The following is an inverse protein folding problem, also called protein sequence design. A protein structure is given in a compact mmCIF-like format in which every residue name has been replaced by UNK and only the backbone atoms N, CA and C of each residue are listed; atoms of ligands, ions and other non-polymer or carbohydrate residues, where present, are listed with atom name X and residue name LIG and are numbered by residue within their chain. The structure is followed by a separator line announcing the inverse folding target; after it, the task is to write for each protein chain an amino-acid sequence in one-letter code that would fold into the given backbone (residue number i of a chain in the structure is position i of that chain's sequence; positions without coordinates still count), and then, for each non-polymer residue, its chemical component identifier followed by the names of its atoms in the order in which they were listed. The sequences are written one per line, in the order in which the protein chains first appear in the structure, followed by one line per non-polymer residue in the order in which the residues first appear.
data_IF_810990265200
#
_entry.id   IF_810990265200
#
_cell.length_a   1.000
_cell.length_b   1.000
_cell.length_c   1.000
_cell.angle_alpha   90.00
_cell.angle_beta   90.00
_cell.angle_gamma   90.00
#
_symmetry.space_group_name_H-M   'P 1'
#
loop_
_entity.id
_entity.type
_entity.pdbx_description
1 polymer ?
#
# COMPACT_ATOMS: atom_id res chain seq x y z
N UNK A 1 -8.20 -52.49 -14.97
CA UNK A 1 -9.06 -52.02 -14.07
C UNK A 1 -8.91 -51.11 -12.93
N UNK A 2 -8.31 -51.76 -11.51
CA UNK A 2 -8.28 -51.43 -10.52
C UNK A 2 -7.36 -50.02 -10.37
N UNK A 3 -6.09 -49.73 -11.02
CA UNK A 3 -5.16 -49.02 -11.04
C UNK A 3 -6.27 -47.70 -11.58
N UNK A 4 -5.96 -47.88 -12.45
CA UNK A 4 -7.34 -46.85 -13.55
C UNK A 4 -7.99 -46.10 -12.18
N UNK A 5 -8.94 -46.84 -11.79
CA UNK A 5 -10.26 -45.80 -10.93
C UNK A 5 -9.30 -45.45 -9.64
N UNK A 6 -8.11 -45.82 -8.73
CA UNK A 6 -7.55 -45.16 -8.20
C UNK A 6 -6.86 -43.94 -8.86
N UNK A 7 -6.17 -43.58 -9.80
CA UNK A 7 -5.57 -42.36 -10.28
C UNK A 7 -6.66 -41.51 -10.46
N UNK A 8 -8.24 -41.73 -10.85
CA UNK A 8 -8.74 -40.71 -11.33
C UNK A 8 -9.68 -40.46 -10.10
N UNK A 9 -9.62 -41.41 -8.96
CA UNK A 9 -10.18 -40.84 -8.03
C UNK A 9 -9.01 -39.91 -7.22
N UNK A 10 -8.09 -40.32 -7.34
CA UNK A 10 -6.76 -39.39 -6.49
C UNK A 10 -6.88 -38.19 -7.22
N UNK A 11 -7.24 -37.82 -8.45
CA UNK A 11 -6.91 -36.88 -9.32
C UNK A 11 -8.11 -35.83 -9.14
N UNK A 12 -9.50 -36.57 -9.14
CA UNK A 12 -10.66 -35.67 -8.76
C UNK A 12 -10.57 -35.43 -7.26
N UNK A 13 -10.09 -35.99 -6.37
CA UNK A 13 -10.22 -35.44 -5.28
C UNK A 13 -8.84 -34.32 -4.88
N UNK A 14 -8.06 -34.35 -5.45
CA UNK A 14 -7.08 -33.25 -6.26
C UNK A 14 -7.83 -31.76 -6.48
N UNK A 15 -8.43 -31.93 -7.64
CA UNK A 15 -9.43 -30.75 -8.12
C UNK A 15 -10.72 -30.56 -7.29
N UNK A 16 -10.77 -31.31 -6.44
CA UNK A 16 -11.86 -30.86 -5.61
C UNK A 16 -11.17 -30.17 -4.18
N UNK A 17 -10.48 -30.35 -4.03
CA UNK A 17 -9.86 -29.68 -2.71
C UNK A 17 -9.09 -28.39 -2.74
N UNK A 18 -8.29 -28.54 -3.81
CA UNK A 18 -7.63 -27.34 -4.34
C UNK A 18 -8.35 -26.09 -5.04
N UNK A 19 -9.62 -26.28 -5.27
CA UNK A 19 -10.67 -25.66 -6.38
C UNK A 19 -11.35 -25.26 -5.65
N UNK A 20 -12.08 -25.94 -3.99
CA UNK A 20 -12.79 -25.16 -2.88
C UNK A 20 -11.92 -24.34 -2.13
N UNK A 21 -11.07 -24.23 -2.06
CA UNK A 21 -9.72 -23.41 -1.49
C UNK A 21 -10.37 -21.60 -1.71
N UNK A 22 -10.72 -21.30 -2.79
CA UNK A 22 -10.84 -19.98 -3.52
C UNK A 22 -12.65 -19.63 -3.56
N UNK A 23 -13.50 -20.58 -3.15
CA UNK A 23 -14.60 -20.06 -2.88
C UNK A 23 -15.21 -19.30 -1.88
N UNK A 24 -15.59 -18.34 -1.69
CA UNK A 24 -16.75 -17.52 -1.03
C UNK A 24 -15.65 -16.80 0.21
N UNK A 25 -15.91 -15.34 -0.52
CA UNK A 25 -15.52 -14.26 0.84
C UNK A 25 -16.20 -12.81 0.29
N UNK A 26 -17.20 -12.76 0.25
CA UNK A 26 -18.03 -11.10 -0.21
C UNK A 26 -17.83 -10.23 0.93
N UNK A 27 -16.30 -9.73 0.93
CA UNK A 27 -15.69 -8.92 2.14
C UNK A 27 -14.99 -7.97 1.07
N UNK A 28 -15.34 -6.02 1.82
CA UNK A 28 -14.81 -5.43 0.88
C UNK A 28 -13.02 -5.74 0.15
N UNK A 29 -12.42 -6.43 1.01
CA UNK A 29 -10.98 -6.68 0.88
C UNK A 29 -10.84 -7.92 -0.21
N UNK A 30 -11.97 -8.25 -1.18
CA UNK A 30 -11.95 -8.99 -2.68
C UNK A 30 -11.94 -8.33 -3.62
N UNK A 31 -12.73 -6.94 -3.32
CA UNK A 31 -13.13 -5.89 -4.37
C UNK A 31 -11.96 -5.46 -5.11
N UNK A 32 -11.10 -4.83 -4.33
CA UNK A 32 -9.47 -4.02 -4.58
C UNK A 32 -8.37 -5.43 -4.63
N UNK A 33 -8.42 -6.30 -3.53
CA UNK A 33 -7.22 -7.57 -3.68
C UNK A 33 -6.34 -7.14 -2.25
N UNK A 34 -5.28 -7.73 -2.31
CA UNK A 34 -4.61 -7.78 -1.28
C UNK A 34 -4.14 -6.31 -0.90
N UNK A 35 -3.78 -6.05 -0.21
CA UNK A 35 -2.35 -4.76 0.46
C UNK A 35 -2.42 -3.52 -0.52
N UNK A 36 -4.03 -3.26 -0.69
CA UNK A 36 -4.11 -2.27 -1.11
C UNK A 36 -4.71 -1.01 -0.37
N UNK A 37 -4.22 0.13 -0.24
CA UNK A 37 -4.51 0.66 0.64
C UNK A 37 -5.87 2.47 0.11
N UNK A 38 -6.72 2.73 0.80
CA UNK A 38 -7.25 3.67 0.46
C UNK A 38 -6.58 5.13 0.89
N UNK A 39 -6.37 5.91 -0.03
CA UNK A 39 -6.13 7.62 0.27
C UNK A 39 -6.95 8.74 0.15
N UNK A 40 -7.32 9.22 1.29
CA UNK A 40 -8.78 10.37 1.03
C UNK A 40 -8.01 11.30 0.32
N UNK A 41 -8.23 12.30 -0.46
CA UNK A 41 -7.67 13.89 -1.08
C UNK A 41 -8.89 14.80 -0.91
N UNK A 42 -9.03 16.08 -0.32
CA UNK A 42 -9.56 16.87 0.02
C UNK A 42 -9.98 17.81 -1.42
N UNK A 43 -11.39 17.43 -2.09
CA UNK A 43 -11.61 18.35 -2.99
C UNK A 43 -11.44 19.74 -2.38
N UNK A 44 -10.81 20.79 -2.43
CA UNK A 44 -10.71 22.31 -2.46
C UNK A 44 -11.61 22.93 -3.42
N UNK A 45 -12.73 23.64 -3.68
CA UNK A 45 -13.32 24.30 -4.72
C UNK A 45 -12.96 25.07 -5.16
N UNK A 46 -11.25 25.56 -5.08
CA UNK A 46 -10.54 26.18 -6.14
C UNK A 46 -9.41 24.94 -7.28
N UNK A 47 -10.00 23.92 -6.80
CA UNK A 47 -9.06 22.49 -7.63
C UNK A 47 -7.99 22.61 -7.27
N UNK A 48 -6.93 23.52 -6.03
CA UNK A 48 -6.19 22.79 -5.55
C UNK A 48 -6.57 22.02 -3.71
N UNK A 49 -6.54 20.75 -4.65
CA UNK A 49 -6.61 19.86 -3.68
C UNK A 49 -5.74 19.77 -2.80
N UNK A 50 -5.76 20.22 -1.20
CA UNK A 50 -4.39 20.20 -0.45
C UNK A 50 -4.93 18.23 0.21
N UNK A 51 -3.48 18.26 -0.20
CA UNK A 51 -3.12 16.74 -0.25
C UNK A 51 -2.96 16.15 1.01
N UNK A 52 -4.04 16.15 2.21
CA UNK A 52 -3.74 15.47 3.15
C UNK A 52 -3.64 13.87 3.30
N UNK A 53 -3.16 13.31 2.63
CA UNK A 53 -2.88 11.48 2.70
C UNK A 53 -2.96 11.17 3.75
N UNK A 54 -4.38 10.74 4.30
CA UNK A 54 -5.05 9.82 4.83
C UNK A 54 -4.84 8.93 4.35
N UNK A 55 -3.89 7.60 4.71
CA UNK A 55 -3.85 6.01 4.15
C UNK A 55 -4.32 5.68 5.74
N UNK A 56 -6.03 5.28 5.11
CA UNK A 56 -6.73 3.90 5.72
C UNK A 56 -7.17 3.16 5.13
N UNK A 57 -7.19 2.05 6.39
CA UNK A 57 -7.90 0.66 5.40
C UNK A 57 -9.13 1.04 5.17
N UNK A 58 -9.57 0.29 4.08
CA UNK A 58 -11.13 0.39 3.43
C UNK A 58 -12.03 0.56 4.28
N UNK A 59 -12.81 1.16 4.92
CA UNK A 59 -13.96 0.85 5.69
C UNK A 59 -15.09 0.17 4.90
N UNK A 60 -15.62 -0.39 5.52
CA UNK A 60 -17.33 -0.72 5.04
C UNK A 60 -17.99 -0.24 4.33
N UNK A 61 -18.71 0.03 3.57
CA UNK A 61 -19.31 1.00 2.36
C UNK A 61 -20.65 1.18 3.12
N UNK A 62 -20.95 1.30 4.64
CA UNK A 62 -22.55 1.64 5.29
C UNK A 62 -21.91 3.12 5.52
N UNK A 63 -22.27 3.71 5.33
CA UNK A 63 -22.16 5.13 5.34
C UNK A 63 -21.41 6.31 5.44
N UNK A 64 -20.85 7.29 4.89
CA UNK A 64 -20.55 8.46 5.17
C UNK A 64 -20.39 9.10 4.03
N UNK A 65 -20.66 10.18 3.90
CA UNK A 65 -20.47 11.16 3.04
C UNK A 65 -18.94 11.24 3.28
N UNK A 66 -17.59 11.13 2.40
CA UNK A 66 -16.56 11.35 2.88
C UNK A 66 -16.26 12.73 2.94
N UNK A 67 -16.44 13.62 4.07
CA UNK A 67 -16.25 15.03 4.02
C UNK A 67 -15.21 15.27 5.44
N UNK A 68 -13.95 16.47 4.90
CA UNK A 68 -13.30 16.59 5.99
C UNK A 68 -13.47 17.75 6.12
N UNK A 69 -13.90 18.21 6.98
CA UNK A 69 -13.95 19.76 7.31
C UNK A 69 -15.19 20.43 6.30
N UNK A 70 -16.04 19.72 6.45
CA UNK A 70 -17.15 20.51 5.57
C UNK A 70 -17.05 20.22 3.81
N UNK A 71 -15.44 19.53 3.70
CA UNK A 71 -15.29 19.38 2.16
C UNK A 71 -15.30 17.88 1.84
N UNK A 72 -16.01 17.86 0.21
CA UNK A 72 -15.91 16.65 -0.36
C UNK A 72 -14.47 15.89 -0.37
N UNK A 73 -14.42 14.69 -0.25
CA UNK A 73 -13.38 14.25 -0.71
C UNK A 73 -13.26 12.97 -1.68
N UNK A 74 -12.27 12.66 -2.26
CA UNK A 74 -12.33 11.64 -3.24
C UNK A 74 -11.07 10.45 -2.89
N UNK A 75 -11.54 9.29 -2.79
CA UNK A 75 -10.90 8.41 -2.59
C UNK A 75 -10.41 7.84 -3.72
N UNK A 76 -8.82 7.24 -3.41
CA UNK A 76 -7.74 6.74 -4.04
C UNK A 76 -8.04 5.82 -3.87
N UNK A 77 -7.50 4.40 -4.60
CA UNK A 77 -6.77 3.21 -4.44
C UNK A 77 -5.52 3.32 -4.82
N UNK A 78 -4.62 3.19 -4.00
CA UNK A 78 -3.02 2.62 -4.39
C UNK A 78 -2.69 1.54 -3.37
N UNK A 79 -1.69 1.06 -3.79
CA UNK A 79 -0.57 0.04 -3.04
C UNK A 79 -0.16 0.57 -2.07
N UNK A 80 -0.27 -0.49 -0.64
CA UNK A 80 0.35 0.15 0.88
C UNK A 80 1.64 -0.05 1.05
N UNK A 81 2.38 1.07 1.54
CA UNK A 81 3.93 0.55 1.83
C UNK A 81 4.22 -0.41 1.79
N UNK A 82 5.95 -0.60 1.13
CA UNK A 82 5.98 -2.47 1.18
C UNK A 82 5.60 -2.83 0.34
N UNK A 83 4.28 -2.86 -0.88
CA UNK A 83 3.80 -3.82 -1.81
C UNK A 83 3.93 -3.31 -2.69
N UNK A 84 3.69 -3.85 -3.73
CA UNK A 84 3.68 -3.45 -5.74
C UNK A 84 2.67 -4.45 -6.66
N UNK A 85 1.67 -4.10 -7.25
CA UNK A 85 1.16 -4.43 -8.08
C UNK A 85 2.31 -5.78 -8.92
N UNK A 86 1.51 -6.37 -9.00
CA UNK A 86 2.28 -7.89 -10.56
C UNK A 86 1.09 -7.94 -11.43
N UNK A 87 1.69 -7.94 -12.62
CA UNK A 87 1.35 -8.63 -13.49
C UNK A 87 0.22 -9.43 -13.35
N UNK A 88 -1.05 -9.42 -14.13
CA UNK A 88 -1.65 -10.38 -13.88
C UNK A 88 -2.51 -11.03 -12.76
N UNK A 89 -2.32 -10.27 -11.70
CA UNK A 89 -2.72 -10.48 -10.41
C UNK A 89 -3.50 -9.17 -9.82
N UNK A 90 -4.31 -9.35 -9.14
CA UNK A 90 -5.07 -8.33 -8.51
C UNK A 90 -4.53 -7.94 -7.49
N UNK A 91 -4.83 -6.38 -6.75
CA UNK A 91 -4.33 -5.62 -5.78
C UNK A 91 -2.74 -5.62 -5.70
N UNK A 92 -2.25 -6.03 -4.86
CA UNK A 92 -0.79 -5.64 -4.72
C UNK A 92 -0.10 -6.88 -4.00
N UNK A 93 -0.01 -7.90 -4.85
CA UNK A 93 1.24 -9.13 -4.40
C UNK A 93 2.32 -9.30 -3.98
N UNK A 94 3.07 -8.43 -4.84
CA UNK A 94 4.14 -8.02 -5.11
C UNK A 94 4.77 -7.52 -3.52
N UNK A 95 5.51 -7.74 -2.87
CA UNK A 95 6.42 -6.86 -1.92
C UNK A 95 7.92 -6.33 -2.06
N UNK A 96 8.13 -5.21 -1.76
CA UNK A 96 8.79 -4.44 -2.29
C UNK A 96 10.47 -4.75 -1.14
N UNK A 97 11.86 -4.56 -2.25
CA UNK A 97 12.78 -5.03 -1.00
C UNK A 97 12.87 -3.91 0.00
N UNK A 98 13.22 -4.15 1.09
CA UNK A 98 13.43 -3.21 1.95
C UNK A 98 14.87 -2.57 1.73
N UNK A 99 14.66 -1.19 1.67
CA UNK A 99 16.02 -0.20 1.80
C UNK A 99 16.67 0.29 3.03
N UNK A 100 17.48 0.90 2.94
CA UNK A 100 17.94 1.96 4.11
C UNK A 100 17.01 3.36 4.37
N UNK A 101 17.01 3.80 5.61
CA UNK A 101 16.04 4.91 6.09
C UNK A 101 16.07 6.54 5.04
N UNK A 102 17.26 6.17 4.10
CA UNK A 102 17.08 7.22 2.91
C UNK A 102 16.74 7.45 2.06
N UNK A 103 17.25 6.12 1.72
CA UNK A 103 16.22 5.80 0.16
C UNK A 103 14.71 5.35 0.46
N UNK A 104 14.07 4.72 1.90
CA UNK A 104 13.07 5.10 2.05
C UNK A 104 12.14 6.25 2.05
N UNK A 105 13.40 7.49 2.72
CA UNK A 105 12.77 8.42 3.10
C UNK A 105 12.70 9.27 1.39
N UNK A 106 13.62 8.67 0.30
CA UNK A 106 13.45 9.20 -0.89
C UNK A 106 11.95 8.50 -1.55
N UNK A 107 11.83 7.14 -1.49
CA UNK A 107 11.08 6.54 -1.91
C UNK A 107 9.71 7.22 -1.47
N UNK A 108 9.40 7.70 -0.16
CA UNK A 108 8.05 8.31 -0.07
C UNK A 108 8.24 10.29 -0.24
N UNK A 109 8.96 10.35 -1.05
CA UNK A 109 8.96 12.03 -1.28
C UNK A 109 9.60 12.96 -0.66
N UNK A 110 10.51 12.74 0.21
CA UNK A 110 11.02 13.40 1.70
C UNK A 110 12.71 13.51 0.75
N UNK A 111 12.26 14.47 -0.18
CA UNK A 111 14.00 14.30 -1.00
C UNK A 111 14.60 15.95 -0.28
N UNK A 112 13.79 16.95 -0.17
CA UNK A 112 14.74 18.16 0.99
C UNK A 112 15.76 17.06 2.06
N UNK A 113 14.76 16.31 2.65
CA UNK A 113 15.62 15.50 3.73
C UNK A 113 16.72 15.16 3.67
N UNK A 114 16.94 14.24 2.32
CA UNK A 114 17.68 13.21 1.99
C UNK A 114 18.73 14.57 1.53
N UNK A 115 18.91 15.81 0.64
CA UNK A 115 19.67 16.57 0.44
C UNK A 115 20.25 16.89 1.82
N UNK A 116 19.94 17.41 3.14
CA UNK A 116 20.16 17.87 3.95
C UNK A 116 21.06 16.82 4.92
N UNK A 117 20.75 15.91 4.72
CA UNK A 117 20.85 14.78 5.86
C UNK A 117 22.77 14.36 5.07
N UNK A 118 22.89 14.45 3.45
CA UNK A 118 23.92 14.33 2.53
C UNK A 118 24.64 15.92 3.20
N UNK A 119 24.29 17.30 3.11
CA UNK A 119 25.07 18.30 3.62
C UNK A 119 25.73 18.26 5.12
N UNK A 120 24.80 17.76 6.24
CA UNK A 120 25.48 17.70 7.25
C UNK A 120 25.90 16.68 7.58
N UNK A 121 26.62 15.76 6.61
CA UNK A 121 27.43 14.43 7.09
C UNK A 121 26.50 12.92 7.94
N UNK A 122 25.27 13.15 8.12
CA UNK A 122 24.50 12.40 8.49
C UNK A 122 24.13 11.28 7.11
N UNK A 123 24.98 11.32 6.19
CA UNK A 123 24.50 10.10 5.33
C UNK A 123 25.07 8.60 5.71
N UNK A 124 25.94 8.72 5.99
CA UNK A 124 26.90 7.65 6.32
C UNK A 124 26.40 6.74 7.51
N UNK A 125 25.85 7.79 8.83
CA UNK A 125 25.19 7.31 9.72
C UNK A 125 24.21 6.40 9.95
N UNK A 126 23.35 7.28 8.95
CA UNK A 126 21.81 6.86 8.68
C UNK A 126 22.02 5.61 7.68
N UNK A 127 23.02 5.38 7.08
CA UNK A 127 22.85 3.99 6.28
C UNK A 127 24.02 2.55 7.02
N UNK A 128 24.23 3.10 8.06
CA UNK A 128 25.51 1.77 8.41
C UNK A 128 24.45 1.71 9.72
N UNK A 129 23.60 0.54 9.34
CA UNK A 129 23.25 -0.55 9.81
C UNK A 129 22.62 -0.12 11.17
N UNK A 130 22.19 0.87 11.86
CA UNK A 130 21.46 1.31 13.61
C UNK A 130 20.25 0.99 13.28
N UNK A 131 19.39 0.86 14.10
CA UNK A 131 18.07 0.67 14.04
C UNK A 131 17.15 2.24 14.53
N UNK A 132 16.84 3.35 13.33
CA UNK A 132 16.83 4.22 13.66
C UNK A 132 15.18 4.47 13.33
N UNK A 133 14.42 5.38 14.24
CA UNK A 133 12.94 5.79 13.52
C UNK A 133 13.46 7.21 13.88
N UNK A 134 12.92 7.48 12.69
CA UNK A 134 12.99 8.82 11.92
C UNK A 134 11.97 9.82 11.84
N UNK A 135 11.34 11.14 12.39
CA UNK A 135 10.12 11.66 11.70
C UNK A 135 11.17 12.69 11.03
N UNK A 136 10.64 12.16 9.41
CA UNK A 136 10.87 12.81 8.18
C UNK A 136 10.12 14.07 7.91
N UNK A 137 10.49 15.62 7.78
CA UNK A 137 9.64 16.26 7.12
C UNK A 137 9.04 15.82 6.06
N UNK A 138 7.58 15.83 5.37
CA UNK A 138 8.02 16.48 3.59
C UNK A 138 8.49 17.41 2.90
N UNK A 139 8.36 17.60 1.76
CA UNK A 139 9.40 18.12 1.01
C UNK A 139 8.62 20.06 1.10
N UNK A 140 7.04 19.91 0.78
CA UNK A 140 6.61 21.43 1.43
C UNK A 140 6.61 21.66 2.55
N UNK A 141 7.03 20.99 3.93
CA UNK A 141 7.40 21.04 4.92
C UNK A 141 8.66 22.25 4.82
N UNK A 142 9.66 22.11 4.53
CA UNK A 142 10.94 22.31 4.18
C UNK A 142 10.49 24.17 3.19
N UNK A 143 9.37 24.38 2.21
CA UNK A 143 9.30 25.33 1.64
C UNK A 143 8.28 26.37 2.39
N UNK A 144 8.58 26.63 3.74
CA UNK A 144 7.38 27.07 4.63
C UNK A 144 8.73 28.08 5.68
N UNK A 145 10.18 27.94 5.22
CA UNK A 145 10.85 28.24 5.72
C UNK A 145 11.36 29.16 4.85
#
# INVERSE_FOLDING_TARGET
MIVTIVLTSLMLTYDVVYGNYHRNRNTTLHKYGPNVCAVEEISSDNGVATSHRERGWPLDNHQQQHRTCGQNTIVRYECCLGFKSMYGCPGCTGVKLTKNVLETAQELGAREFVRYARQHGLYDSLTSGGPYTIFVPTDEAFSVY
#
